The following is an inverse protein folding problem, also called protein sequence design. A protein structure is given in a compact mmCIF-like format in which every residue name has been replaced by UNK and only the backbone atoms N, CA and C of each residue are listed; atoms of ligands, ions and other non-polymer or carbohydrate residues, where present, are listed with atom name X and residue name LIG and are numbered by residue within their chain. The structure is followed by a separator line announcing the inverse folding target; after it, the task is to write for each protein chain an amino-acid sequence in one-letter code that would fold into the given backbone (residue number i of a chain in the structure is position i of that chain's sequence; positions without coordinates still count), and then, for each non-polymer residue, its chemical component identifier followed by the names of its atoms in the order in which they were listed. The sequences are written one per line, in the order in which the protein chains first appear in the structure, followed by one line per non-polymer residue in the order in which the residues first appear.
data_IF_906807832394
#
_entry.id   IF_906807832394
#
_cell.length_a   1.000
_cell.length_b   1.000
_cell.length_c   1.000
_cell.angle_alpha   90.00
_cell.angle_beta   90.00
_cell.angle_gamma   90.00
#
_symmetry.space_group_name_H-M   'P 1'
#
loop_
_entity.id
_entity.type
_entity.pdbx_description
1 polymer ?
#
# COMPACT_ATOMS: atom_id res chain seq x y z
N UNK A 1 -23.65 13.13 -0.05
CA UNK A 1 -23.21 11.78 0.22
C UNK A 1 -21.89 12.38 1.41
N UNK A 2 -21.58 11.86 2.82
CA UNK A 2 -20.36 12.02 3.80
C UNK A 2 -18.82 11.56 2.74
N UNK A 3 -18.21 13.02 3.15
CA UNK A 3 -16.32 12.92 2.67
C UNK A 3 -15.89 11.77 3.05
N UNK A 4 -15.01 10.75 2.19
CA UNK A 4 -14.18 9.54 2.77
C UNK A 4 -13.85 9.50 3.77
N UNK A 5 -13.30 10.46 4.86
CA UNK A 5 -12.51 10.21 5.64
C UNK A 5 -13.77 10.15 7.02
N UNK A 6 -14.76 10.72 6.60
CA UNK A 6 -15.71 10.54 7.68
C UNK A 6 -16.77 9.27 7.72
N UNK A 7 -16.95 8.49 5.96
CA UNK A 7 -17.37 7.29 6.42
C UNK A 7 -16.34 6.13 6.87
N UNK A 8 -15.23 6.30 6.68
CA UNK A 8 -14.05 5.81 7.23
C UNK A 8 -14.22 5.65 8.66
N UNK A 9 -14.24 6.83 9.35
CA UNK A 9 -13.97 6.98 10.66
C UNK A 9 -15.29 6.10 11.17
N UNK A 10 -16.71 6.45 10.76
CA UNK A 10 -17.95 5.78 11.22
C UNK A 10 -18.09 4.10 11.13
N UNK A 11 -17.48 3.90 9.63
CA UNK A 11 -17.33 2.29 9.70
C UNK A 11 -16.55 1.83 10.77
N UNK A 12 -14.98 2.42 10.73
CA UNK A 12 -14.05 1.77 11.38
C UNK A 12 -14.79 1.81 12.93
N UNK A 13 -15.12 3.00 13.57
CA UNK A 13 -16.11 2.67 15.07
C UNK A 13 -17.06 1.80 15.21
N UNK A 14 -17.53 1.23 13.92
CA UNK A 14 -19.01 0.12 14.01
C UNK A 14 -18.33 -1.14 13.97
N UNK A 15 -17.44 -1.13 13.61
CA UNK A 15 -16.33 -2.75 13.72
C UNK A 15 -16.05 -2.82 14.76
N UNK A 16 -14.72 -1.80 15.43
CA UNK A 16 -14.18 -1.35 16.66
C UNK A 16 -14.73 -2.52 17.67
N UNK A 17 -16.38 -1.36 17.51
CA UNK A 17 -17.12 -1.45 18.66
C UNK A 17 -18.02 -3.04 18.85
N UNK A 18 -18.17 -3.95 17.59
CA UNK A 18 -18.53 -5.25 17.35
C UNK A 18 -17.67 -6.01 17.59
N UNK A 19 -16.07 -5.99 17.32
CA UNK A 19 -15.03 -6.69 17.11
C UNK A 19 -14.78 -6.57 19.05
N UNK A 20 -14.92 -5.55 19.74
CA UNK A 20 -14.30 -5.33 20.80
C UNK A 20 -15.48 -5.88 22.08
N UNK A 21 -17.01 -5.65 21.33
CA UNK A 21 -17.95 -6.63 22.41
C UNK A 21 -17.86 -7.88 22.29
N UNK A 22 -17.37 -8.88 21.19
CA UNK A 22 -17.11 -10.09 21.09
C UNK A 22 -15.62 -10.49 21.38
N UNK A 23 -14.88 -9.59 22.16
CA UNK A 23 -13.32 -10.79 22.00
C UNK A 23 -12.58 -11.46 22.82
N UNK A 24 -13.50 -11.99 23.88
CA UNK A 24 -13.44 -13.21 24.32
C UNK A 24 -13.98 -14.50 23.31
N UNK A 25 -14.76 -14.36 22.53
CA UNK A 25 -15.30 -14.88 21.24
C UNK A 25 -14.17 -15.49 20.73
N UNK A 26 -13.30 -14.28 20.01
CA UNK A 26 -12.14 -14.67 19.39
C UNK A 26 -10.69 -14.66 19.96
N UNK A 27 -10.55 -14.98 21.45
CA UNK A 27 -9.98 -15.31 22.25
C UNK A 27 -10.26 -17.08 22.50
N UNK A 28 -11.66 -17.47 22.08
CA UNK A 28 -11.93 -19.13 22.27
C UNK A 28 -11.64 -19.74 21.04
N UNK A 29 -11.94 -18.70 20.04
CA UNK A 29 -11.68 -19.27 18.47
C UNK A 29 -10.82 -19.74 18.68
N UNK A 30 -9.74 -18.56 18.16
CA UNK A 30 -8.32 -18.94 18.11
C UNK A 30 -7.44 -20.05 19.21
N UNK A 31 -7.92 -19.85 20.78
CA UNK A 31 -7.74 -20.97 21.72
C UNK A 31 -7.72 -22.26 20.89
N UNK A 32 -8.89 -22.71 20.54
CA UNK A 32 -9.67 -23.97 20.24
C UNK A 32 -8.65 -24.24 18.87
N UNK A 33 -8.91 -23.52 17.84
CA UNK A 33 -7.97 -23.65 16.60
C UNK A 33 -6.84 -24.16 16.97
N UNK A 34 -5.91 -23.58 17.89
CA UNK A 34 -4.18 -23.68 17.79
C UNK A 34 -4.56 -24.96 18.56
N UNK A 35 -5.25 -25.45 19.97
CA UNK A 35 -4.95 -26.60 20.45
C UNK A 35 -5.82 -28.17 19.91
N UNK A 36 -6.95 -27.29 18.55
CA UNK A 36 -6.56 -28.74 17.61
C UNK A 36 -5.60 -29.26 16.69
N UNK A 37 -4.78 -28.07 16.61
CA UNK A 37 -3.76 -28.27 15.46
C UNK A 37 -2.53 -28.97 15.87
N UNK A 38 -2.60 -27.93 16.86
CA UNK A 38 -0.90 -29.37 18.09
C UNK A 38 -1.62 -31.13 18.47
N UNK A 39 -3.27 -30.96 18.80
CA UNK A 39 -3.52 -32.31 19.07
C UNK A 39 -3.20 -33.28 17.72
N UNK A 40 -3.14 -32.72 16.37
CA UNK A 40 -3.07 -33.45 15.34
C UNK A 40 -1.71 -33.79 14.91
N UNK A 41 -0.96 -32.57 15.16
CA UNK A 41 0.61 -32.95 14.63
C UNK A 41 1.49 -33.06 15.96
N UNK A 42 1.15 -33.04 16.83
CA UNK A 42 2.59 -33.15 17.70
C UNK A 42 1.73 -33.87 18.99
N UNK A 43 2.40 -34.79 19.88
CA UNK A 43 2.33 -35.49 20.84
C UNK A 43 2.21 -34.20 22.40
N UNK A 44 2.47 -33.15 21.55
CA UNK A 44 1.97 -32.14 23.19
C UNK A 44 0.47 -31.74 23.30
N UNK A 45 0.28 -32.04 24.44
CA UNK A 45 -1.20 -31.54 25.09
C UNK A 45 -0.82 -30.39 25.34
N UNK A 46 -1.59 -29.21 24.67
CA UNK A 46 -1.66 -27.90 25.09
C UNK A 46 -3.56 -27.36 25.71
N UNK A 47 -2.99 -26.85 26.84
CA UNK A 47 -4.74 -26.35 27.58
C UNK A 47 -4.95 -24.80 27.62
N UNK A 48 -6.25 -24.86 27.03
CA UNK A 48 -6.52 -23.38 26.57
C UNK A 48 -7.06 -22.84 28.17
N UNK A 49 -6.60 -21.66 29.06
CA UNK A 49 -7.17 -21.08 30.23
C UNK A 49 -7.12 -19.51 29.91
N UNK A 50 -7.48 -18.67 30.70
CA UNK A 50 -7.47 -17.58 30.94
C UNK A 50 -7.44 -16.66 29.92
N UNK A 51 -7.41 -17.24 28.61
CA UNK A 51 -6.43 -16.19 27.17
C UNK A 51 -5.04 -16.73 26.94
N UNK A 52 -4.84 -17.54 27.68
CA UNK A 52 -3.53 -17.89 27.41
C UNK A 52 -3.54 -19.44 27.04
N UNK A 53 -2.35 -19.95 26.41
CA UNK A 53 -2.11 -21.60 26.36
C UNK A 53 -1.29 -22.27 27.03
N UNK A 54 -1.07 -22.97 27.83
CA UNK A 54 -0.57 -24.02 28.32
C UNK A 54 -0.46 -25.31 28.13
N UNK A 55 1.17 -25.07 28.07
CA UNK A 55 1.99 -26.85 28.44
C UNK A 55 2.44 -27.12 29.19
N UNK A 56 2.64 -28.62 29.16
CA UNK A 56 3.73 -29.08 30.88
C UNK A 56 4.36 -30.23 30.14
N UNK A 57 5.55 -29.86 30.17
CA UNK A 57 7.06 -30.37 29.89
C UNK A 57 7.51 -30.81 31.31
N UNK A 58 6.96 -31.98 31.89
CA UNK A 58 7.69 -32.29 33.39
C UNK A 58 7.14 -31.39 34.55
N UNK A 59 8.02 -30.47 35.37
CA UNK A 59 8.68 -29.50 36.10
C UNK A 59 7.85 -28.54 35.49
N UNK A 60 8.34 -28.32 34.46
CA UNK A 60 8.07 -26.63 33.46
C UNK A 60 6.86 -26.32 33.14
N UNK A 61 6.12 -25.42 33.04
CA UNK A 61 5.01 -25.39 32.81
C UNK A 61 5.18 -23.78 31.69
N UNK A 62 4.72 -23.79 30.42
CA UNK A 62 4.99 -22.93 29.37
C UNK A 62 3.92 -22.44 29.19
N UNK A 63 3.42 -20.94 29.28
CA UNK A 63 2.45 -19.92 29.21
C UNK A 63 2.66 -19.27 28.38
N UNK A 64 1.84 -19.62 26.85
CA UNK A 64 1.79 -18.50 25.45
C UNK A 64 0.18 -17.92 25.48
N UNK A 65 0.54 -16.52 25.80
CA UNK A 65 -0.95 -15.59 25.78
C UNK A 65 -0.83 -15.16 24.07
N UNK A 66 -2.52 -15.23 23.91
CA UNK A 66 -2.66 -15.07 22.21
C UNK A 66 -2.83 -13.51 22.59
N UNK A 67 -2.06 -12.74 21.17
CA UNK A 67 -1.71 -11.27 21.15
C UNK A 67 -3.14 -10.44 20.30
N UNK A 68 -4.49 -10.98 20.70
CA UNK A 68 -5.56 -10.80 20.26
C UNK A 68 -6.12 -9.05 19.75
N UNK A 69 -5.76 -8.25 20.50
CA UNK A 69 -5.96 -6.60 20.65
C UNK A 69 -5.46 -6.28 19.41
N UNK A 70 -3.80 -7.00 19.15
CA UNK A 70 -3.20 -6.84 18.24
C UNK A 70 -3.57 -7.22 16.52
N UNK A 71 -4.19 -7.82 16.30
CA UNK A 71 -4.85 -8.96 15.57
C UNK A 71 -6.19 -7.91 15.16
N UNK A 72 -6.71 -7.38 16.00
CA UNK A 72 -7.59 -6.48 15.71
C UNK A 72 -8.03 -5.68 15.17
N UNK A 73 -6.88 -4.90 15.41
CA UNK A 73 -6.53 -3.59 14.26
C UNK A 73 -6.66 -3.79 12.93
N UNK A 74 -5.97 -5.43 12.35
CA UNK A 74 -6.25 -5.55 10.84
C UNK A 74 -7.94 -6.19 10.70
N UNK A 75 -8.12 -7.10 11.48
CA UNK A 75 -9.54 -7.67 11.29
C UNK A 75 -10.77 -6.44 11.35
N UNK A 76 -10.44 -4.98 11.48
CA UNK A 76 -11.25 -4.23 11.65
C UNK A 76 -10.68 -3.31 10.46
N UNK A 77 -9.67 -3.30 10.15
CA UNK A 77 -9.59 -2.50 8.72
C UNK A 77 -9.83 -2.68 7.51
N UNK A 78 -9.75 -4.47 7.31
CA UNK A 78 -10.29 -5.09 6.36
C UNK A 78 -11.65 -4.75 5.58
N UNK A 79 -12.60 -5.54 6.80
CA UNK A 79 -14.08 -4.92 6.23
C UNK A 79 -14.71 -3.17 6.72
N UNK A 80 -13.58 -2.70 7.43
CA UNK A 80 -13.50 -1.07 7.36
C UNK A 80 -13.55 -0.64 6.00
N UNK A 81 -12.49 -1.14 5.02
CA UNK A 81 -11.98 -0.84 3.81
C UNK A 81 -13.01 -1.20 2.55
N UNK A 82 -13.31 -2.42 3.03
CA UNK A 82 -14.33 -3.05 1.98
C UNK A 82 -15.58 -2.72 1.78
N UNK A 83 -16.26 -1.81 3.22
CA UNK A 83 -17.41 -0.82 3.06
C UNK A 83 -17.50 0.27 1.96
N UNK A 84 -16.04 1.03 2.82
CA UNK A 84 -16.10 2.17 2.59
C UNK A 84 -15.49 3.00 1.12
N UNK A 85 -14.21 1.87 0.62
CA UNK A 85 -14.07 1.90 -0.87
C UNK A 85 -14.88 2.03 -1.89
N UNK A 86 -14.79 3.23 -2.42
CA UNK A 86 -15.33 3.07 -4.02
C UNK A 86 -15.38 2.39 -4.93
N UNK A 87 -15.38 1.15 -4.89
CA UNK A 87 -14.92 0.10 -5.55
C UNK A 87 -16.01 -1.10 -5.84
N UNK A 88 -16.19 -1.59 -6.83
CA UNK A 88 -16.87 -2.57 -7.38
C UNK A 88 -16.94 -3.54 -6.39
N UNK A 89 -18.19 -4.69 -6.30
CA UNK A 89 -17.95 -5.61 -5.12
C UNK A 89 -16.84 -6.85 -5.77
N UNK A 90 -16.43 -7.17 -6.71
CA UNK A 90 -15.78 -8.08 -7.06
C UNK A 90 -14.55 -7.25 -6.34
N UNK A 91 -13.91 -6.50 -5.89
CA UNK A 91 -12.93 -5.68 -5.36
C UNK A 91 -13.17 -6.14 -4.02
N UNK A 92 -14.44 -5.88 -3.43
CA UNK A 92 -14.73 -5.91 -1.63
C UNK A 92 -14.43 -7.03 -1.63
N UNK A 93 -14.98 -8.49 -2.37
CA UNK A 93 -14.91 -9.53 -1.95
C UNK A 93 -13.28 -9.93 -1.77
N UNK A 94 -12.78 -9.47 -2.92
CA UNK A 94 -10.95 -9.35 -2.72
C UNK A 94 -10.45 -8.97 -1.47
N UNK A 95 -10.78 -7.91 -1.19
CA UNK A 95 -10.27 -7.11 0.16
C UNK A 95 -10.53 -8.27 1.21
N UNK A 96 -11.94 -8.32 1.55
CA UNK A 96 -12.61 -9.23 2.76
C UNK A 96 -11.49 -10.91 2.67
N UNK A 97 -11.92 -11.40 1.42
CA UNK A 97 -10.71 -12.41 1.11
C UNK A 97 -9.14 -12.67 1.87
N UNK A 98 -8.62 -11.53 1.69
CA UNK A 98 -7.04 -10.31 1.98
C UNK A 98 -6.83 -10.77 3.26
N UNK A 99 -8.71 -10.14 4.54
CA UNK A 99 -8.59 -10.21 5.76
C UNK A 99 -9.09 -11.33 6.35
N UNK A 100 -9.20 -12.40 5.56
CA UNK A 100 -9.35 -14.32 6.23
C UNK A 100 -7.74 -14.80 5.66
N UNK A 101 -6.86 -14.36 4.76
CA UNK A 101 -5.58 -14.79 4.76
C UNK A 101 -5.48 -14.08 5.89
N UNK A 102 -5.18 -13.27 6.33
CA UNK A 102 -4.47 -12.69 7.34
C UNK A 102 -4.26 -12.86 8.43
N UNK A 103 -5.84 -13.52 8.82
CA UNK A 103 -6.15 -13.78 10.25
C UNK A 103 -5.95 -15.52 10.17
N UNK A 104 -5.78 -16.45 9.40
CA UNK A 104 -5.25 -17.32 8.71
C UNK A 104 -3.65 -17.38 9.07
N UNK A 105 -3.11 -16.14 8.79
CA UNK A 105 -1.25 -15.99 8.72
C UNK A 105 -1.13 -15.84 10.34
N UNK A 106 -2.14 -15.14 11.01
CA UNK A 106 -1.83 -15.26 12.88
C UNK A 106 -1.46 -15.89 13.29
N UNK A 107 -3.00 -17.36 12.88
CA UNK A 107 -2.58 -18.42 13.17
C UNK A 107 -1.33 -19.24 13.29
N UNK A 108 -1.09 -19.70 12.26
CA UNK A 108 -0.22 -19.70 11.66
C UNK A 108 1.12 -19.50 12.37
N UNK A 109 1.53 -18.00 12.70
CA UNK A 109 2.33 -17.83 13.29
C UNK A 109 2.48 -18.09 14.70
N UNK A 110 1.11 -17.80 15.38
CA UNK A 110 1.24 -18.72 17.13
C UNK A 110 1.89 -20.24 16.46
N UNK A 111 1.24 -20.83 15.59
CA UNK A 111 1.50 -22.70 15.86
C UNK A 111 3.43 -22.55 15.25
N UNK A 112 3.44 -21.95 14.48
CA UNK A 112 4.82 -22.10 14.42
C UNK A 112 5.78 -21.38 15.80
N UNK A 113 5.23 -20.23 16.74
CA UNK A 113 6.14 -20.06 17.49
C UNK A 113 5.66 -20.80 18.76
N UNK A 114 4.74 -21.39 18.37
CA UNK A 114 4.98 -22.14 19.74
C UNK A 114 5.63 -23.45 19.97
N UNK A 115 5.72 -23.78 18.46
CA UNK A 115 5.89 -24.88 17.81
C UNK A 115 7.63 -25.13 17.83
N UNK A 116 7.90 -23.86 17.76
CA UNK A 116 9.68 -23.70 17.91
C UNK A 116 10.15 -23.32 19.31
N UNK A 117 9.01 -22.93 20.16
CA UNK A 117 9.42 -22.57 21.78
C UNK A 117 9.86 -23.95 22.07
N UNK A 118 8.75 -24.58 21.94
CA UNK A 118 8.59 -25.95 22.43
C UNK A 118 9.42 -27.25 22.15
N UNK A 119 9.62 -27.17 21.11
CA UNK A 119 10.63 -27.98 19.79
C UNK A 119 12.20 -27.77 19.74
N UNK A 120 12.32 -26.77 20.38
CA UNK A 120 13.95 -26.26 20.88
C UNK A 120 13.89 -26.28 22.23
N UNK A 121 13.00 -26.07 23.02
CA UNK A 121 13.00 -26.31 24.44
C UNK A 121 13.75 -25.16 25.22
N UNK A 122 13.19 -23.99 24.94
CA UNK A 122 13.22 -22.17 24.85
C UNK A 122 13.03 -22.13 25.82
N UNK A 123 12.98 -21.73 27.05
CA UNK A 123 12.68 -21.17 28.14
C UNK A 123 12.37 -19.24 28.19
N UNK A 124 11.36 -19.29 27.04
CA UNK A 124 10.43 -18.17 27.06
C UNK A 124 9.60 -17.58 28.08
N UNK A 125 9.52 -16.32 28.60
CA UNK A 125 8.82 -15.59 29.45
C UNK A 125 7.51 -15.42 28.75
N UNK A 126 6.49 -15.91 29.84
CA UNK A 126 5.15 -15.59 29.01
C UNK A 126 5.23 -13.44 28.06
N UNK A 127 5.69 -13.18 28.76
CA UNK A 127 5.81 -11.35 28.67
C UNK A 127 6.50 -11.50 27.26
N UNK A 128 7.48 -12.26 26.73
CA UNK A 128 8.44 -12.10 26.12
C UNK A 128 8.10 -12.62 25.00
N UNK A 129 7.28 -13.72 24.98
CA UNK A 129 6.21 -14.35 24.07
C UNK A 129 5.22 -13.54 23.77
N UNK A 130 4.49 -13.35 24.22
CA UNK A 130 3.29 -12.04 24.03
C UNK A 130 3.92 -11.04 22.91
N UNK A 131 5.49 -10.43 23.66
CA UNK A 131 5.83 -9.14 22.52
C UNK A 131 6.30 -9.75 21.23
N UNK A 132 7.13 -10.61 21.19
CA UNK A 132 7.15 -11.25 19.90
C UNK A 132 6.05 -11.47 18.90
N UNK A 133 5.10 -12.28 20.17
CA UNK A 133 3.89 -12.50 18.83
C UNK A 133 3.28 -11.39 18.38
N UNK A 134 2.95 -10.55 18.79
CA UNK A 134 2.83 -9.15 18.99
C UNK A 134 3.27 -8.59 17.66
N UNK A 135 4.73 -8.31 17.73
CA UNK A 135 5.42 -7.86 16.64
C UNK A 135 5.21 -8.82 15.11
N UNK A 136 5.91 -10.47 15.16
CA UNK A 136 4.99 -10.96 14.04
C UNK A 136 3.87 -10.76 13.28
N UNK A 137 2.82 -11.04 14.38
CA UNK A 137 1.70 -10.78 13.58
C UNK A 137 0.98 -8.86 13.31
N UNK A 138 1.67 -8.02 14.03
CA UNK A 138 1.76 -6.66 13.32
C UNK A 138 2.34 -6.89 12.41
N UNK A 139 3.49 -7.14 11.76
CA UNK A 139 4.15 -7.47 10.71
C UNK A 139 3.51 -8.12 9.28
N UNK A 140 3.13 -8.88 9.82
CA UNK A 140 1.68 -10.51 8.86
C UNK A 140 1.15 -9.63 8.44
N UNK A 141 0.37 -8.64 9.29
CA UNK A 141 -0.89 -7.76 9.08
C UNK A 141 -0.42 -6.58 8.12
N UNK A 142 0.65 -6.31 8.44
CA UNK A 142 1.11 -4.75 7.46
C UNK A 142 1.69 -5.50 6.37
N UNK A 143 1.96 -6.64 6.06
CA UNK A 143 2.15 -7.19 4.69
C UNK A 143 1.59 -7.28 3.78
N UNK A 144 0.27 -8.15 4.89
CA UNK A 144 -1.35 -7.97 3.81
C UNK A 144 -2.30 -6.95 3.55
N UNK A 145 -1.82 -5.87 3.84
CA UNK A 145 -2.58 -4.72 3.57
C UNK A 145 -1.50 -4.22 2.76
N UNK A 146 -0.28 -4.31 2.26
CA UNK A 146 0.24 -3.94 1.17
C UNK A 146 -0.27 -4.86 -0.08
N UNK A 147 -0.53 -6.52 0.12
CA UNK A 147 -0.37 -7.22 -0.89
C UNK A 147 -1.90 -7.39 -1.37
N UNK A 148 -2.57 -6.65 -0.37
CA UNK A 148 -4.08 -6.57 -0.86
C UNK A 148 -4.38 -4.79 -1.29
N UNK A 149 -3.15 -4.21 -1.25
CA UNK A 149 -3.12 -3.05 -1.95
C UNK A 149 -2.97 -3.24 -3.27
N UNK A 150 -1.45 -4.07 -3.65
CA UNK A 150 -0.83 -4.12 -4.96
C UNK A 150 -1.59 -5.10 -5.41
N UNK A 151 -2.53 -5.91 -5.42
CA UNK A 151 -3.08 -6.59 -6.11
C UNK A 151 -4.57 -6.51 -6.10
N UNK A 152 -5.01 -5.31 -5.66
CA UNK A 152 -6.01 -4.77 -6.27
C UNK A 152 -6.06 -3.44 -7.10
N UNK A 153 -4.91 -2.65 -7.23
CA UNK A 153 -4.55 -1.71 -8.61
C UNK A 153 -4.06 -2.60 -9.68
N UNK A 154 -5.10 -2.67 -10.64
CA UNK A 154 -4.57 -2.62 -12.36
C UNK A 154 -3.73 -1.52 -12.57
N UNK A 155 -1.87 -1.89 -12.75
CA UNK A 155 -1.19 -0.73 -13.13
C UNK A 155 -1.44 -0.54 -14.50
N UNK A 156 -1.08 0.16 -15.43
CA UNK A 156 -1.18 0.26 -16.32
C UNK A 156 0.04 -0.66 -17.15
N UNK A 157 -0.13 -0.44 -18.50
CA UNK A 157 0.88 -1.53 -19.30
C UNK A 157 2.27 -0.99 -18.70
N UNK A 158 2.99 -1.70 -19.12
CA UNK A 158 4.59 -1.82 -18.68
C UNK A 158 5.14 -0.64 -19.90
N UNK A 159 5.37 0.47 -19.53
CA UNK A 159 6.11 0.96 -20.71
C UNK A 159 6.68 0.38 -22.13
N UNK A 160 7.00 0.61 -23.15
CA UNK A 160 7.35 -0.27 -23.98
C UNK A 160 8.72 -0.08 -23.83
N UNK A 161 9.37 1.07 -23.50
CA UNK A 161 10.93 0.66 -23.16
C UNK A 161 11.03 -0.26 -21.87
N UNK A 162 11.74 -1.06 -22.43
CA UNK A 162 12.47 -2.18 -21.32
C UNK A 162 13.82 -1.18 -20.79
N UNK A 163 13.50 -1.13 -19.23
CA UNK A 163 14.25 -0.52 -18.91
C UNK A 163 15.79 -1.37 -18.78
N UNK A 164 16.71 -0.74 -19.11
CA UNK A 164 17.81 -2.31 -18.85
C UNK A 164 17.85 -2.11 -17.19
N UNK A 165 17.87 -1.95 -16.23
CA UNK A 165 18.05 -1.68 -14.89
C UNK A 165 18.30 -3.35 -14.46
N UNK A 166 19.76 -3.36 -14.71
CA UNK A 166 20.69 -4.56 -14.12
C UNK A 166 20.92 -4.03 -12.39
N UNK A 167 20.22 -4.58 -11.25
CA UNK A 167 20.16 -4.44 -10.28
C UNK A 167 20.31 -5.56 -9.24
N UNK A 168 21.23 -5.47 -8.63
CA UNK A 168 21.60 -6.90 -7.25
C UNK A 168 20.49 -6.59 -6.27
N UNK A 169 19.68 -7.26 -5.94
CA UNK A 169 18.72 -6.59 -4.44
C UNK A 169 19.85 -7.56 -3.16
N UNK A 170 20.84 -8.18 -2.92
CA UNK A 170 21.10 -8.88 -1.83
C UNK A 170 22.00 -7.41 -0.83
N UNK A 171 22.16 -6.35 -1.11
CA UNK A 171 22.19 -5.21 -0.53
C UNK A 171 20.93 -4.80 0.36
N UNK A 172 19.86 -4.45 -0.59
CA UNK A 172 18.57 -4.16 -0.36
C UNK A 172 18.15 -4.97 0.51
N UNK A 173 17.91 -6.38 0.21
CA UNK A 173 17.58 -7.14 1.33
C UNK A 173 18.07 -7.37 2.59
N UNK A 174 19.69 -6.82 2.63
CA UNK A 174 20.23 -7.02 3.51
C UNK A 174 19.82 -5.93 5.08
N UNK A 175 19.72 -4.54 3.96
CA UNK A 175 19.16 -3.23 4.55
C UNK A 175 17.76 -3.33 5.29
N UNK A 176 16.83 -4.44 4.51
CA UNK A 176 15.67 -4.63 5.02
C UNK A 176 15.58 -5.42 6.46
N UNK A 177 16.55 -6.59 6.30
CA UNK A 177 16.46 -7.43 7.59
C UNK A 177 17.10 -6.30 8.42
N UNK A 178 18.31 -5.63 8.67
CA UNK A 178 18.82 -5.23 9.62
C UNK A 178 17.67 -3.62 10.10
N UNK A 179 16.85 -3.37 9.28
CA UNK A 179 15.96 -2.41 9.58
C UNK A 179 14.65 -2.80 10.65
N UNK A 180 14.18 -4.17 10.10
CA UNK A 180 12.95 -5.27 10.43
C UNK A 180 13.34 -5.41 11.76
N UNK A 181 15.22 -6.05 11.91
CA UNK A 181 15.94 -6.24 13.33
C UNK A 181 15.85 -5.18 13.96
N UNK A 182 16.28 -3.96 13.76
CA UNK A 182 16.52 -2.83 14.49
C UNK A 182 15.04 -2.36 14.52
N UNK A 183 13.51 -2.23 14.31
CA UNK A 183 12.65 -2.51 14.79
C UNK A 183 12.07 -3.07 15.88
N UNK A 184 12.14 -4.72 15.94
CA UNK A 184 11.95 -5.29 16.97
C UNK A 184 12.57 -5.07 18.23
N UNK A 185 13.75 -4.68 17.95
CA UNK A 185 14.58 -4.54 18.64
C UNK A 185 13.99 -2.99 20.17
N UNK A 186 13.70 -1.69 19.16
CA UNK A 186 13.23 -0.66 19.40
C UNK A 186 11.59 -0.80 19.84
N UNK A 187 10.98 -1.23 19.64
CA UNK A 187 9.42 -1.86 19.97
C UNK A 187 9.76 -2.56 21.13
N UNK A 188 10.64 -3.08 21.27
CA UNK A 188 11.07 -3.91 22.54
C UNK A 188 11.13 -3.17 23.83
N UNK A 189 12.43 -2.32 23.58
CA UNK A 189 12.79 -1.74 24.70
C UNK A 189 11.84 -0.29 24.95
N UNK A 190 11.18 0.04 23.59
CA UNK A 190 9.95 1.13 24.10
C UNK A 190 9.11 0.42 25.20
N UNK A 191 8.31 -0.68 24.83
CA UNK A 191 7.74 -1.38 25.77
C UNK A 191 7.83 -1.81 27.34
N UNK A 192 9.06 -1.60 27.35
CA UNK A 192 9.57 -1.86 28.68
C UNK A 192 9.86 -0.64 29.35
N UNK A 193 10.56 0.78 28.49
CA UNK A 193 10.67 1.79 29.41
C UNK A 193 9.05 2.34 29.49
N UNK A 194 8.15 2.31 28.59
CA UNK A 194 7.12 3.24 29.29
C UNK A 194 6.34 2.19 29.83
N UNK A 195 6.61 1.21 30.57
CA UNK A 195 5.68 -0.18 31.14
C UNK A 195 4.25 -0.52 31.06
N UNK A 196 4.33 -0.11 29.34
CA UNK A 196 2.70 -0.72 28.79
C UNK A 196 2.16 -2.07 28.93
N UNK A 197 1.32 -2.10 29.45
CA UNK A 197 0.48 -3.65 29.39
C UNK A 197 0.78 -4.43 28.18
N UNK A 198 0.89 -5.59 27.96
CA UNK A 198 0.62 -6.62 26.70
C UNK A 198 -0.61 -6.60 26.07
N UNK A 199 -1.54 -6.85 27.50
CA UNK A 199 -3.00 -6.64 26.75
C UNK A 199 -3.96 -5.88 26.74
N UNK A 200 -3.35 -4.38 26.27
CA UNK A 200 -4.24 -3.36 25.65
C UNK A 200 -4.00 -2.59 24.18
N UNK A 201 -4.98 -1.93 23.37
CA UNK A 201 -4.90 -1.77 22.29
C UNK A 201 -4.27 -0.93 22.28
N UNK A 202 -3.42 0.13 23.11
CA UNK A 202 -2.72 0.78 23.50
C UNK A 202 -1.34 0.46 22.52
N UNK A 203 -1.07 -0.36 23.24
CA UNK A 203 0.22 -1.65 23.00
C UNK A 203 0.02 -2.25 21.97
N UNK A 204 -0.62 -2.84 20.99
CA UNK A 204 -0.84 -2.84 19.45
C UNK A 204 -1.01 -1.67 18.57
N UNK A 205 -1.79 -0.66 19.15
CA UNK A 205 -1.98 0.58 18.05
C UNK A 205 -0.13 0.96 18.24
N UNK A 206 0.73 1.35 19.11
CA UNK A 206 2.02 1.98 19.33
C UNK A 206 2.96 0.62 18.34
N UNK A 207 2.92 -0.16 18.79
CA UNK A 207 3.59 -1.39 18.21
C UNK A 207 3.33 -1.45 16.39
N UNK A 208 1.71 -0.93 15.75
CA UNK A 208 1.68 -1.06 14.61
C UNK A 208 2.47 0.62 14.04
N UNK A 209 2.52 1.39 15.13
CA UNK A 209 2.94 2.74 14.30
C UNK A 209 4.54 2.45 14.08
N UNK A 210 5.49 1.95 15.07
CA UNK A 210 6.72 1.81 15.20
C UNK A 210 7.13 1.40 14.16
N UNK A 211 6.68 0.05 13.76
CA UNK A 211 6.66 -0.84 12.56
C UNK A 211 5.84 -0.33 11.50
N UNK A 212 5.12 0.92 11.43
CA UNK A 212 4.88 1.33 10.43
C UNK A 212 5.79 2.58 9.85
N UNK A 213 6.39 3.42 10.67
CA UNK A 213 7.97 4.33 11.03
C UNK A 213 8.96 3.58 10.55
N UNK A 214 9.00 2.45 10.94
CA UNK A 214 10.22 1.91 9.94
C UNK A 214 10.29 0.91 8.79
N UNK A 215 9.00 0.31 8.57
CA UNK A 215 9.02 0.12 7.10
C UNK A 215 8.50 1.16 6.04
N UNK A 216 8.32 2.65 6.65
CA UNK A 216 8.54 3.81 6.28
C UNK A 216 10.25 4.33 5.99
N UNK A 217 10.67 3.74 6.46
CA UNK A 217 12.03 3.82 6.78
C UNK A 217 12.90 3.80 5.70
N UNK A 218 11.97 2.09 5.62
CA UNK A 218 12.27 1.24 4.84
C UNK A 218 12.29 2.02 3.03
N UNK A 219 11.23 2.42 2.87
CA UNK A 219 10.94 3.24 1.88
C UNK A 219 11.74 4.90 1.64
N UNK A 220 11.95 5.32 2.92
CA UNK A 220 12.33 6.53 2.98
C UNK A 220 14.02 6.60 2.76
N UNK A 221 14.69 5.02 2.78
CA UNK A 221 16.04 4.34 2.26
C UNK A 221 16.02 3.92 1.15
N UNK A 222 15.52 3.67 0.68
CA UNK A 222 14.83 3.56 -0.65
C UNK A 222 15.04 4.88 -1.49
N UNK A 223 13.99 5.50 -1.04
CA UNK A 223 14.08 7.00 -1.16
C UNK A 223 15.58 7.66 -1.12
N UNK A 224 16.54 7.84 -0.11
CA UNK A 224 17.70 8.20 -0.10
C UNK A 224 18.33 7.80 -0.87
N UNK A 225 18.28 6.36 -0.83
CA UNK A 225 19.13 5.35 -2.03
C UNK A 225 19.07 6.02 -3.82
N UNK A 226 17.81 6.45 -3.94
CA UNK A 226 17.76 6.68 -5.13
C UNK A 226 17.61 8.34 -5.46
N UNK A 227 17.53 8.72 -4.17
CA UNK A 227 18.08 10.10 -4.37
C UNK A 227 19.91 10.85 -4.21
N UNK A 228 20.34 8.86 -3.92
CA UNK A 228 22.03 8.81 -4.72
C UNK A 228 22.19 9.26 -5.79
N UNK A 229 22.92 10.34 -6.59
CA UNK A 229 22.44 10.24 -7.80
C UNK A 229 22.57 9.30 -8.93
N UNK A 230 21.64 8.68 -9.65
CA UNK A 230 21.77 7.49 -10.13
C UNK A 230 22.52 8.02 -11.38
N UNK A 231 23.80 7.16 -11.55
CA UNK A 231 24.72 7.42 -12.29
C UNK A 231 24.33 7.61 -13.69
N UNK A 232 24.40 9.11 -13.70
CA UNK A 232 23.70 9.87 -15.36
C UNK A 232 23.61 8.69 -15.65
N UNK A 233 22.15 8.08 -16.23
CA UNK A 233 22.01 7.37 -17.41
C UNK A 233 21.98 8.17 -18.55
N UNK A 234 23.13 7.53 -19.49
CA UNK A 234 23.38 8.40 -20.48
C UNK A 234 21.99 8.16 -21.39
N UNK A 235 21.62 9.48 -21.72
CA UNK A 235 20.75 8.78 -23.62
C UNK A 235 21.72 7.69 -23.93
N UNK A 236 20.87 6.96 -24.29
CA UNK A 236 21.37 5.85 -25.25
C UNK A 236 21.18 6.78 -27.19
N UNK A 237 22.44 7.27 -27.11
CA UNK A 237 22.47 7.62 -28.29
C UNK A 237 22.50 7.29 -29.76
N UNK A 238 22.54 5.79 -28.94
CA UNK A 238 23.12 4.95 -30.31
C UNK A 238 21.78 4.50 -30.72
N UNK A 239 20.45 4.89 -31.00
CA UNK A 239 19.44 4.15 -31.33
C UNK A 239 19.09 5.05 -33.06
N UNK A 240 19.74 4.70 -33.90
CA UNK A 240 19.29 4.68 -35.40
C UNK A 240 18.21 4.45 -35.75
N UNK A 241 17.04 4.22 -35.06
CA UNK A 241 15.34 4.38 -34.85
C UNK A 241 14.92 5.66 -34.97
N UNK A 242 13.53 5.26 -35.55
CA UNK A 242 12.56 6.47 -35.75
C UNK A 242 12.44 7.24 -34.08
N UNK A 243 12.24 8.53 -34.12
CA UNK A 243 11.78 8.89 -32.44
C UNK A 243 10.25 8.09 -32.26
N UNK A 244 10.28 8.21 -31.19
CA UNK A 244 8.98 7.30 -30.15
C UNK A 244 8.04 8.37 -30.34
N UNK A 245 6.86 8.15 -30.41
CA UNK A 245 5.58 8.80 -30.34
C UNK A 245 5.49 9.53 -29.00
N UNK A 246 4.76 10.46 -29.01
CA UNK A 246 4.28 11.15 -27.58
C UNK A 246 3.46 11.58 -27.14
N UNK A 247 2.60 11.47 -26.17
CA UNK A 247 1.12 11.51 -25.68
C UNK A 247 1.04 12.38 -24.25
N UNK A 248 0.74 13.15 -24.26
CA UNK A 248 0.21 14.44 -23.11
C UNK A 248 -0.87 14.20 -22.82
N UNK A 249 -1.44 13.15 -21.97
CA UNK A 249 -2.38 13.36 -20.63
C UNK A 249 -2.80 14.04 -20.08
N UNK A 250 -3.61 14.83 -20.02
CA UNK A 250 -4.44 16.10 -19.19
C UNK A 250 -5.48 16.15 -18.63
N UNK A 251 -5.63 15.28 -17.77
CA UNK A 251 -7.20 15.82 -17.08
C UNK A 251 -7.84 17.38 -16.43
N UNK A 252 -8.44 18.18 -17.45
CA UNK A 252 -9.15 18.93 -16.60
C UNK A 252 -10.05 19.17 -16.18
N UNK A 253 -10.25 20.22 -15.12
CA UNK A 253 -11.87 20.46 -14.87
C UNK A 253 -11.81 21.81 -13.90
N UNK A 254 -12.64 22.59 -14.50
CA UNK A 254 -12.41 24.32 -14.14
C UNK A 254 -11.57 24.77 -13.86
N UNK A 255 -10.53 24.75 -14.71
CA UNK A 255 -9.18 25.29 -15.10
C UNK A 255 -8.52 26.18 -16.55
N UNK A 256 -10.26 26.75 -16.55
CA UNK A 256 -10.34 27.63 -17.07
C UNK A 256 -9.39 29.14 -17.56
N UNK A 257 -8.43 29.18 -15.99
CA UNK A 257 -7.64 30.38 -16.25
C UNK A 257 -6.30 29.65 -16.59
N UNK A 258 -5.57 28.71 -16.81
CA UNK A 258 -4.87 27.82 -16.65
C UNK A 258 -4.42 27.10 -18.18
N UNK A 259 -5.43 26.34 -18.44
CA UNK A 259 -5.59 25.78 -19.34
C UNK A 259 -4.97 26.00 -20.73
N UNK A 260 -5.45 27.00 -21.20
CA UNK A 260 -4.58 27.73 -22.53
C UNK A 260 -3.11 27.61 -22.41
N UNK A 261 -2.64 28.50 -21.26
CA UNK A 261 -1.41 28.26 -21.09
C UNK A 261 -0.46 26.72 -21.02
N UNK A 262 -1.17 26.06 -20.44
CA UNK A 262 -0.17 24.76 -20.46
C UNK A 262 -0.32 24.11 -21.79
N UNK A 263 -0.99 23.97 -22.77
CA UNK A 263 -1.45 23.41 -23.58
C UNK A 263 -0.21 23.94 -25.20
N UNK A 264 -0.61 25.71 -24.81
CA UNK A 264 0.33 26.14 -26.21
C UNK A 264 1.82 26.19 -25.30
N UNK A 265 2.15 25.59 -23.65
CA UNK A 265 3.45 24.86 -23.31
C UNK A 265 4.05 23.69 -23.95
N UNK A 266 2.92 22.85 -23.85
CA UNK A 266 3.31 21.87 -24.53
C UNK A 266 3.64 21.93 -25.79
N UNK A 267 2.99 22.59 -27.11
CA UNK A 267 2.95 22.66 -28.55
C UNK A 267 3.83 23.49 -28.77
N UNK A 268 4.67 24.62 -27.92
CA UNK A 268 5.71 24.99 -28.33
C UNK A 268 6.91 24.23 -27.71
N UNK A 269 6.93 23.11 -26.69
CA UNK A 269 7.97 21.87 -26.63
C UNK A 269 8.00 20.95 -27.87
N UNK A 270 7.12 20.80 -27.96
CA UNK A 270 6.33 19.98 -29.47
C UNK A 270 7.39 20.14 -30.38
N UNK A 271 7.15 21.37 -30.74
CA UNK A 271 8.33 22.61 -31.94
C UNK A 271 9.72 21.72 -32.30
N UNK A 272 10.29 21.43 -30.74
CA UNK A 272 11.58 21.18 -30.77
C UNK A 272 11.72 19.45 -30.62
N UNK A 273 10.59 18.88 -30.96
CA UNK A 273 10.39 17.04 -30.90
C UNK A 273 10.12 16.94 -32.02
N UNK A 274 11.12 15.81 -32.76
CA UNK A 274 11.41 15.36 -34.29
C UNK A 274 10.10 14.28 -34.25
N UNK A 275 9.83 13.53 -33.16
CA UNK A 275 8.92 12.71 -33.29
C UNK A 275 7.37 13.11 -33.30
N UNK A 276 6.26 12.15 -33.64
CA UNK A 276 5.40 12.47 -33.59
C UNK A 276 4.62 12.82 -32.10
N UNK A 277 3.94 13.99 -31.96
CA UNK A 277 3.57 14.50 -30.61
C UNK A 277 1.94 14.65 -30.87
N UNK A 278 1.13 14.37 -29.46
CA UNK A 278 -0.54 14.23 -29.74
C UNK A 278 -0.26 14.89 -28.25
N UNK A 279 -1.82 15.60 -27.74
CA UNK A 279 -2.31 16.08 -26.65
C UNK A 279 -3.91 15.33 -26.02
N UNK A 280 -3.69 15.25 -25.42
CA UNK A 280 -5.08 14.15 -25.31
C UNK A 280 -6.03 15.34 -23.81
N UNK A 281 -6.63 15.79 -23.59
CA UNK A 281 -7.41 16.61 -22.83
C UNK A 281 -8.72 15.61 -22.11
N UNK A 282 -8.95 15.69 -21.25
CA UNK A 282 -10.12 15.49 -20.89
C UNK A 282 -10.42 15.90 -20.04
N UNK A 283 -11.77 16.49 -20.04
CA UNK A 283 -12.45 17.50 -19.42
C UNK A 283 -13.53 16.80 -18.53
N UNK A 284 -13.24 16.63 -17.20
CA UNK A 284 -14.23 15.99 -16.20
C UNK A 284 -15.59 16.70 -15.94
N UNK A 285 -16.13 17.03 -16.84
CA UNK A 285 -17.79 18.03 -16.15
C UNK A 285 -17.13 18.93 -15.37
N UNK A 286 -16.30 19.74 -16.28
CA UNK A 286 -16.27 21.07 -15.69
C UNK A 286 -17.72 22.31 -16.02
N UNK A 287 -17.73 23.30 -15.42
CA UNK A 287 -18.80 24.19 -15.23
C UNK A 287 -18.40 25.58 -15.67
N UNK A 288 -17.19 25.63 -15.88
CA UNK A 288 -16.83 26.96 -16.45
C UNK A 288 -16.38 26.92 -17.41
N UNK A 289 -15.51 27.58 -18.45
CA UNK A 289 -14.91 27.92 -19.69
C UNK A 289 -14.11 27.26 -20.41
N UNK A 290 -13.77 26.28 -19.01
CA UNK A 290 -12.35 25.31 -19.55
C UNK A 290 -12.60 24.29 -20.68
N UNK A 291 -13.43 23.89 -21.59
CA UNK A 291 -13.82 22.97 -22.57
C UNK A 291 -13.94 23.89 -23.56
N UNK A 292 -14.50 25.07 -23.39
CA UNK A 292 -13.98 25.72 -24.40
C UNK A 292 -12.93 26.20 -25.08
N UNK A 293 -12.47 26.91 -24.24
CA UNK A 293 -10.83 27.52 -23.92
C UNK A 293 -9.70 26.06 -24.60
N UNK A 294 -10.21 24.91 -24.42
CA UNK A 294 -9.49 23.34 -24.55
C UNK A 294 -9.29 23.35 -26.12
N UNK A 295 -10.93 23.30 -26.35
CA UNK A 295 -11.35 23.17 -27.78
C UNK A 295 -10.73 23.74 -28.60
N UNK A 296 -10.74 25.08 -28.48
CA UNK A 296 -10.09 26.80 -29.78
C UNK A 296 -8.67 26.43 -29.38
N UNK A 297 -8.13 25.59 -28.22
CA UNK A 297 -6.79 26.12 -28.37
C UNK A 297 -6.37 24.78 -29.11
N UNK A 298 -6.90 23.76 -28.69
CA UNK A 298 -6.05 21.63 -29.38
C UNK A 298 -6.77 21.97 -30.76
N UNK A 299 -7.60 23.01 -31.43
CA UNK A 299 -7.75 23.14 -33.19
C UNK A 299 -6.96 24.02 -33.59
N UNK A 300 -6.22 24.83 -32.49
CA UNK A 300 -5.37 25.84 -32.98
C UNK A 300 -3.60 25.24 -32.94
N UNK A 301 -3.33 24.18 -32.61
CA UNK A 301 -1.77 23.76 -32.46
C UNK A 301 -1.13 23.71 -33.92
N UNK A 302 0.09 24.08 -33.36
CA UNK A 302 1.19 23.88 -34.72
C UNK A 302 2.05 22.79 -34.66
N UNK A 303 1.62 21.96 -33.98
CA UNK A 303 3.09 21.27 -33.41
C UNK A 303 2.60 19.67 -32.90
N UNK A 304 1.82 19.61 -32.59
CA UNK A 304 1.02 18.26 -31.81
C UNK A 304 -0.53 18.48 -32.36
N UNK A 305 -1.12 17.11 -32.67
CA UNK A 305 -1.84 16.65 -32.54
C UNK A 305 -3.21 17.12 -31.45
N UNK A 306 -4.01 17.80 -31.69
CA UNK A 306 -5.44 17.92 -30.26
C UNK A 306 -6.18 17.08 -30.22
N UNK A 307 -6.48 16.16 -29.33
CA UNK A 307 -7.91 15.53 -28.68
C UNK A 307 -8.38 16.18 -27.35
N UNK A 308 -9.85 16.40 -27.62
CA UNK A 308 -10.34 16.87 -26.44
C UNK A 308 -11.49 15.33 -26.17
N UNK A 309 -11.54 14.95 -24.92
CA UNK A 309 -12.32 14.46 -24.57
C UNK A 309 -13.43 14.70 -23.39
N UNK A 310 -14.79 14.74 -23.44
CA UNK A 310 -15.44 14.93 -22.67
C UNK A 310 -16.08 13.77 -21.92
N UNK A 311 -15.87 14.05 -20.69
CA UNK A 311 -16.77 13.23 -19.99
C UNK A 311 -17.52 13.34 -18.48
N UNK A 312 -18.81 12.69 -18.21
CA UNK A 312 -19.67 13.35 -17.26
C UNK A 312 -18.68 13.50 -15.53
N UNK A 313 -18.76 14.02 -14.28
CA UNK A 313 -17.89 14.65 -13.56
C UNK A 313 -18.11 13.36 -12.97
N UNK A 314 -16.81 12.72 -12.72
CA UNK A 314 -16.08 11.22 -12.34
C UNK A 314 -15.36 11.39 -11.50
N UNK A 315 -14.40 12.71 -11.98
CA UNK A 315 -13.18 12.51 -10.87
C UNK A 315 -11.50 11.97 -11.43
N UNK A 316 -10.93 12.59 -10.85
CA UNK A 316 -9.19 12.70 -12.05
C UNK A 316 -8.64 11.22 -12.17
N UNK A 317 -9.14 10.28 -11.44
CA UNK A 317 -8.48 8.61 -11.33
C UNK A 317 -9.30 8.10 -12.67
N UNK A 318 -10.18 8.41 -12.93
CA UNK A 318 -11.63 7.90 -13.88
C UNK A 318 -11.30 8.48 -15.22
N UNK A 319 -11.14 9.86 -15.38
CA UNK A 319 -10.65 11.04 -16.50
C UNK A 319 -9.39 10.15 -16.97
N UNK A 320 -8.12 9.80 -15.87
CA UNK A 320 -6.75 9.35 -16.34
C UNK A 320 -6.78 8.34 -17.20
N UNK A 321 -7.40 7.45 -16.40
CA UNK A 321 -7.90 6.08 -16.56
C UNK A 321 -8.51 5.79 -18.26
N UNK A 322 -9.87 6.67 -18.63
CA UNK A 322 -10.24 7.09 -19.88
C UNK A 322 -9.81 7.67 -20.73
N UNK A 323 -8.51 8.81 -20.41
CA UNK A 323 -7.63 9.02 -21.34
C UNK A 323 -6.60 8.32 -21.82
N UNK A 324 -6.24 7.73 -20.98
CA UNK A 324 -5.05 6.59 -21.07
C UNK A 324 -5.47 4.98 -21.96
N UNK A 325 -6.39 5.15 -22.30
CA UNK A 325 -7.41 4.52 -22.94
C UNK A 325 -7.51 4.80 -24.63
N UNK A 326 -7.39 5.88 -24.59
CA UNK A 326 -7.08 6.51 -25.96
C UNK A 326 -6.18 7.61 -26.52
N UNK A 327 -5.04 7.25 -25.39
CA UNK A 327 -3.76 7.81 -26.20
C UNK A 327 -2.90 6.81 -26.62
N UNK A 328 -2.38 7.14 -27.76
CA UNK A 328 -1.93 6.42 -28.61
C UNK A 328 0.18 6.37 -28.44
N UNK A 329 0.39 7.00 -28.16
CA UNK A 329 2.41 7.02 -28.00
C UNK A 329 2.67 6.20 -27.32
N UNK A 330 4.44 5.95 -27.75
CA UNK A 330 4.96 4.91 -27.03
C UNK A 330 5.20 5.53 -25.91
N UNK A 331 5.33 6.64 -25.22
CA UNK A 331 5.50 7.62 -24.01
C UNK A 331 4.74 8.49 -23.83
N UNK A 332 3.78 8.01 -22.57
CA UNK A 332 3.11 8.91 -22.32
C UNK A 332 3.19 10.00 -20.84
N UNK A 333 3.08 10.92 -21.13
CA UNK A 333 3.30 11.82 -19.96
C UNK A 333 1.87 12.38 -19.62
N UNK A 334 2.08 12.43 -18.29
CA UNK A 334 0.39 12.75 -17.58
C UNK A 334 0.95 13.78 -17.02
N UNK A 335 -0.04 15.11 -17.11
CA UNK A 335 0.29 16.60 -16.85
C UNK A 335 -1.10 17.25 -16.27
N UNK A 336 -0.69 17.65 -15.21
CA UNK A 336 -2.14 18.33 -14.33
C UNK A 336 -1.86 19.48 -15.18
N UNK A 337 -2.83 20.28 -15.27
CA UNK A 337 -3.22 21.13 -15.75
C UNK A 337 -2.86 22.76 -14.90
N UNK A 338 -2.25 22.78 -13.61
CA UNK A 338 -1.64 23.57 -12.49
C UNK A 338 -0.20 23.38 -12.81
N UNK A 339 0.39 22.98 -13.92
CA UNK A 339 1.94 22.78 -14.03
C UNK A 339 2.45 24.08 -15.43
N UNK A 340 2.14 25.04 -14.63
CA UNK A 340 2.57 26.40 -15.31
C UNK A 340 3.75 26.53 -16.43
N UNK A 341 4.51 25.95 -15.92
CA UNK A 341 6.43 26.38 -16.71
C UNK A 341 6.45 24.79 -16.58
N UNK A 342 6.29 24.72 -18.15
CA UNK A 342 7.16 23.22 -18.84
C UNK A 342 8.37 24.22 -19.40
N UNK A 343 10.01 24.93 -18.95
CA UNK A 343 10.39 25.39 -20.06
C UNK A 343 11.85 24.93 -20.10
N UNK A 344 12.10 23.71 -19.48
CA UNK A 344 13.33 22.99 -20.11
C UNK A 344 13.18 21.89 -20.28
N UNK A 345 13.11 21.19 -21.56
CA UNK A 345 13.78 20.00 -21.96
C UNK A 345 15.00 19.86 -22.72
N UNK A 346 16.46 19.58 -22.76
CA UNK A 346 17.17 20.08 -23.04
C UNK A 346 18.35 20.71 -22.21
N UNK A 347 18.95 20.61 -21.41
CA UNK A 347 20.25 20.59 -21.09
C UNK A 347 21.32 19.67 -20.69
#
# INVERSE_FOLDING_TARGET
MAYFPLRYLLAAFFFAYVFQANVDILYQIEGYVVTTIFDNLSPVNLYYSEKALSSFSGNVSHEFAIPVFSQMLFLIFFPTMALVSRINLKKRIKILFYGMLCWLSFILIQVLGIGITLGLGLNVSPESYVRISIFATVTAGALMIELMLFSSLKLPSRTRVKPIIKRKYGREYAYLIVTLAGASLLVYALLEVLDITTDSPITAYFALNVVTIMIFSYYLSFFIYSLRPSARLKPNTDDGGAPCSISFLLPARNEEKIIERCLRSIDAAASKYSGITEIVVVNDGSTDDTEKIAGEILSDLKFALGKLINIPKSGKGYALQHGLEQTTGDIIFRIDADISKIQRWGA
#
